data_IF_548002567917
#
_entry.id   IF_548002567917
#
_cell.length_a   1.000
_cell.length_b   1.000
_cell.length_c   1.000
_cell.angle_alpha   90.00
_cell.angle_beta   90.00
_cell.angle_gamma   90.00
#
_symmetry.space_group_name_H-M   'P 1'
#
loop_
_entity.id
_entity.type
_entity.pdbx_description
1 polymer ?
#
# COMPACT_ATOMS: atom_id res chain seq x y z
N UNK A 1 -4.93 78.47 -35.70
CA UNK A 1 -4.65 77.15 -36.39
C UNK A 1 -4.78 75.90 -35.17
N UNK A 2 -5.31 74.87 -35.56
CA UNK A 2 -5.62 73.82 -34.79
C UNK A 2 -4.24 72.98 -34.66
N UNK A 3 -4.15 72.31 -33.25
CA UNK A 3 -2.99 72.04 -32.84
C UNK A 3 -2.96 70.25 -33.82
N UNK A 4 -2.03 70.19 -33.41
CA UNK A 4 -1.90 68.20 -33.81
C UNK A 4 -2.63 67.62 -33.06
N UNK A 5 -3.20 66.21 -33.85
CA UNK A 5 -4.83 65.50 -32.86
C UNK A 5 -3.78 64.60 -31.54
N UNK A 6 -4.20 64.95 -30.57
CA UNK A 6 -3.94 64.42 -29.23
C UNK A 6 -3.59 62.68 -29.59
N UNK A 7 -4.20 61.76 -30.32
CA UNK A 7 -4.20 60.36 -30.71
C UNK A 7 -3.98 60.32 -32.47
N UNK A 8 -3.40 59.49 -32.97
CA UNK A 8 -2.97 59.05 -33.79
C UNK A 8 -4.25 57.77 -34.69
N UNK A 9 -5.53 57.39 -33.55
CA UNK A 9 -6.01 56.69 -33.79
C UNK A 9 -7.27 56.10 -32.98
N UNK A 10 -8.33 55.97 -32.88
CA UNK A 10 -9.33 55.72 -31.71
C UNK A 10 -9.83 56.71 -31.51
N UNK A 11 -10.02 58.15 -31.76
CA UNK A 11 -10.88 59.04 -31.17
C UNK A 11 -9.46 59.89 -30.75
N UNK A 12 -8.95 61.05 -31.08
CA UNK A 12 -8.56 62.28 -30.19
C UNK A 12 -8.72 63.66 -30.57
N UNK A 13 -8.57 64.58 -29.48
CA UNK A 13 -9.04 66.39 -29.81
C UNK A 13 -7.88 67.12 -30.59
N UNK A 14 -8.27 67.84 -30.95
CA UNK A 14 -7.68 69.06 -31.41
C UNK A 14 -8.00 70.13 -31.11
N UNK A 15 -7.64 71.34 -30.64
CA UNK A 15 -7.81 72.32 -29.73
C UNK A 15 -7.24 73.69 -30.71
N UNK A 16 -8.15 74.32 -30.65
CA UNK A 16 -7.48 75.45 -31.75
C UNK A 16 -6.92 76.36 -30.58
N UNK A 17 -5.62 76.64 -30.87
CA UNK A 17 -4.39 77.50 -30.78
C UNK A 17 -5.18 79.14 -30.21
N UNK A 18 -5.36 79.52 -29.20
CA UNK A 18 -5.83 80.87 -28.96
C UNK A 18 -4.24 81.96 -28.42
N UNK A 19 -4.35 83.03 -29.35
CA UNK A 19 -3.19 83.83 -29.08
C UNK A 19 -3.65 84.99 -28.68
N UNK A 20 -2.85 85.48 -27.39
CA UNK A 20 -3.25 86.89 -27.04
C UNK A 20 -2.68 87.94 -28.25
N UNK A 21 -3.20 88.99 -28.57
CA UNK A 21 -3.01 89.98 -29.58
C UNK A 21 -3.11 91.36 -29.32
N UNK A 22 -2.24 92.41 -30.12
CA UNK A 22 -2.96 93.68 -29.17
C UNK A 22 -3.66 94.18 -30.78
N UNK A 23 -4.72 95.53 -30.15
CA UNK A 23 -5.37 95.78 -30.84
C UNK A 23 -5.19 96.68 -32.02
N UNK A 24 -3.99 97.25 -31.74
CA UNK A 24 -3.16 98.85 -32.66
C UNK A 24 -2.74 98.00 -33.36
N UNK A 25 -1.73 96.59 -33.55
CA UNK A 25 -0.64 96.53 -34.47
C UNK A 25 -1.08 94.79 -35.07
N UNK A 26 -2.00 94.06 -34.33
CA UNK A 26 -2.30 92.71 -33.91
C UNK A 26 -1.24 91.72 -33.83
N UNK A 27 -0.22 92.25 -33.24
CA UNK A 27 1.52 91.72 -32.87
C UNK A 27 0.79 90.46 -31.27
N UNK A 28 1.51 89.58 -31.76
CA UNK A 28 1.35 88.87 -30.34
C UNK A 28 1.66 88.97 -29.36
N UNK A 29 1.23 88.83 -28.25
CA UNK A 29 1.56 89.27 -26.92
C UNK A 29 1.68 87.91 -25.71
N UNK A 30 2.33 88.25 -24.78
CA UNK A 30 2.25 86.66 -24.07
C UNK A 30 0.93 87.15 -22.87
N UNK A 31 0.28 86.24 -22.71
CA UNK A 31 -1.11 86.00 -22.11
C UNK A 31 -1.47 86.29 -20.57
N UNK A 32 -0.38 86.91 -19.98
CA UNK A 32 -0.85 87.40 -18.79
C UNK A 32 -1.26 89.37 -19.27
N UNK A 33 -1.06 89.68 -20.63
CA UNK A 33 -1.28 90.89 -20.82
C UNK A 33 -2.86 91.27 -21.65
N UNK A 34 -3.45 89.86 -21.74
CA UNK A 34 -4.96 89.80 -21.84
C UNK A 34 -5.98 89.44 -20.85
N UNK A 35 -7.06 90.13 -20.62
CA UNK A 35 -7.63 89.55 -19.44
C UNK A 35 -7.96 88.14 -19.60
N UNK A 36 -7.89 87.46 -18.31
CA UNK A 36 -8.52 86.13 -18.00
C UNK A 36 -9.69 85.74 -18.55
N UNK A 37 -11.13 86.51 -18.41
CA UNK A 37 -12.32 86.75 -18.54
C UNK A 37 -12.65 86.81 -19.83
N UNK A 38 -11.98 87.45 -20.56
CA UNK A 38 -11.90 87.74 -22.17
C UNK A 38 -11.45 86.20 -23.07
N UNK A 39 -11.12 86.03 -22.47
CA UNK A 39 -10.67 84.47 -23.05
C UNK A 39 -11.56 84.23 -24.16
N UNK A 40 -11.52 83.66 -25.24
CA UNK A 40 -12.34 83.09 -25.86
C UNK A 40 -12.59 81.64 -25.15
N UNK A 41 -13.44 80.97 -25.25
CA UNK A 41 -13.86 79.25 -25.32
C UNK A 41 -13.23 78.49 -25.93
N UNK A 42 -12.38 77.65 -25.39
CA UNK A 42 -11.39 76.64 -26.05
C UNK A 42 -12.49 75.48 -27.15
N UNK A 43 -12.12 76.28 -28.04
CA UNK A 43 -13.09 75.28 -29.09
C UNK A 43 -12.01 73.84 -29.55
N UNK A 44 -12.69 73.23 -29.16
CA UNK A 44 -12.22 71.80 -29.43
C UNK A 44 -13.19 70.71 -30.46
N UNK A 45 -12.38 69.97 -31.40
CA UNK A 45 -13.02 69.00 -32.48
C UNK A 45 -12.25 67.56 -32.27
N UNK A 46 -12.98 66.89 -32.79
CA UNK A 46 -12.45 65.52 -32.33
C UNK A 46 -11.66 65.32 -33.76
N UNK A 47 -11.23 64.31 -33.74
CA UNK A 47 -9.78 64.13 -35.01
C UNK A 47 -9.41 62.61 -35.27
N UNK A 48 -8.71 61.81 -35.88
CA UNK A 48 -8.40 60.53 -35.79
C UNK A 48 -9.92 59.48 -35.06
N UNK A 49 -10.36 59.35 -35.37
CA UNK A 49 -11.70 58.58 -35.48
C UNK A 49 -11.51 56.96 -35.58
N UNK A 50 -11.35 57.01 -36.68
CA UNK A 50 -10.92 55.77 -36.57
C UNK A 50 -9.94 54.51 -36.09
N UNK A 51 -10.77 53.36 -35.83
CA UNK A 51 -10.42 52.48 -35.47
C UNK A 51 -8.27 52.01 -35.47
N UNK A 52 -7.96 51.88 -34.57
CA UNK A 52 -6.51 51.64 -34.60
C UNK A 52 -6.21 50.24 -35.20
N UNK A 53 -5.11 49.77 -35.73
CA UNK A 53 -4.49 48.78 -36.25
C UNK A 53 -4.67 47.74 -35.00
N UNK A 54 -5.42 46.26 -35.22
CA UNK A 54 -5.49 45.12 -34.42
C UNK A 54 -3.80 44.68 -34.00
N UNK A 55 -3.68 44.64 -32.47
CA UNK A 55 -2.68 43.99 -32.23
C UNK A 55 -2.55 42.89 -31.39
N UNK A 56 -2.00 41.89 -31.11
CA UNK A 56 -2.00 40.75 -30.10
C UNK A 56 -1.70 41.64 -28.48
N UNK A 57 -3.17 41.18 -27.92
CA UNK A 57 -3.16 41.17 -26.57
C UNK A 57 -2.32 39.99 -25.94
N UNK A 58 -0.89 40.06 -24.89
CA UNK A 58 -0.81 38.90 -24.22
C UNK A 58 -1.02 38.45 -22.94
N UNK A 59 -1.81 37.96 -22.39
CA UNK A 59 -1.97 37.96 -20.81
C UNK A 59 -1.24 37.10 -20.15
N UNK A 60 -0.58 37.07 -18.88
CA UNK A 60 -0.12 36.40 -17.59
C UNK A 60 -0.14 35.37 -17.89
N UNK A 61 0.80 34.04 -17.65
CA UNK A 61 0.64 32.73 -17.17
C UNK A 61 -0.31 32.25 -16.40
N UNK A 62 -1.25 31.24 -16.60
CA UNK A 62 -1.84 30.77 -15.69
C UNK A 62 -1.12 29.66 -15.44
N UNK A 63 -1.52 29.16 -13.83
CA UNK A 63 -0.75 28.15 -13.37
C UNK A 63 -0.95 26.71 -13.44
N UNK A 64 0.28 25.88 -13.93
CA UNK A 64 0.74 25.05 -14.64
C UNK A 64 -0.17 23.89 -13.83
N UNK A 65 -1.34 23.14 -15.06
CA UNK A 65 -2.20 22.17 -15.17
C UNK A 65 -1.33 21.01 -14.23
N UNK A 66 0.13 20.48 -13.71
CA UNK A 66 0.41 19.74 -12.62
C UNK A 66 1.71 20.48 -12.01
N UNK A 67 1.99 20.28 -11.27
CA UNK A 67 3.34 20.82 -9.87
C UNK A 67 4.63 19.93 -10.21
N UNK A 68 4.44 19.02 -11.34
CA UNK A 68 5.50 17.85 -11.85
C UNK A 68 5.00 17.08 -12.13
N UNK A 69 6.25 16.23 -13.14
CA UNK A 69 6.01 14.98 -14.23
C UNK A 69 5.57 15.73 -15.57
N UNK A 70 6.00 17.03 -15.48
CA UNK A 70 5.33 17.92 -16.94
C UNK A 70 3.98 18.24 -17.23
N UNK A 71 3.60 19.50 -16.90
CA UNK A 71 1.89 19.95 -17.09
C UNK A 71 2.04 20.49 -18.27
N UNK A 72 1.06 21.66 -18.66
CA UNK A 72 0.80 22.62 -19.94
C UNK A 72 0.34 23.92 -18.71
N UNK A 73 1.10 24.78 -19.42
CA UNK A 73 0.77 26.48 -18.56
C UNK A 73 -0.13 26.83 -20.02
N UNK A 74 -1.09 27.99 -19.58
CA UNK A 74 -2.23 28.90 -20.86
C UNK A 74 -1.90 30.05 -20.37
N UNK A 75 -2.15 31.17 -21.45
CA UNK A 75 -1.97 32.25 -21.04
C UNK A 75 -3.27 33.05 -22.34
N UNK A 76 -3.85 33.76 -22.12
CA UNK A 76 -4.93 34.97 -22.80
C UNK A 76 -3.88 35.14 -23.81
N UNK A 77 -4.45 34.58 -25.22
CA UNK A 77 -3.96 35.46 -26.14
C UNK A 77 -5.14 35.76 -27.42
N UNK A 78 -5.41 37.37 -27.49
CA UNK A 78 -6.70 38.07 -28.22
C UNK A 78 -5.69 38.85 -29.19
N UNK A 79 -6.58 39.04 -30.23
CA UNK A 79 -6.13 39.99 -31.25
C UNK A 79 -7.76 41.11 -30.54
N UNK A 80 -7.04 42.60 -30.24
CA UNK A 80 -7.61 43.37 -29.76
C UNK A 80 -7.55 44.62 -30.62
N UNK A 81 -8.79 45.60 -30.43
CA UNK A 81 -8.69 46.61 -31.86
C UNK A 81 -9.27 47.92 -30.49
N UNK A 82 -8.57 48.72 -30.60
CA UNK A 82 -8.75 50.09 -29.78
C UNK A 82 -9.57 51.24 -31.08
N UNK A 83 -11.44 50.52 -30.61
CA UNK A 83 -11.88 51.54 -31.42
C UNK A 83 -12.72 52.99 -30.73
N UNK A 84 -12.19 53.32 -29.52
CA UNK A 84 -12.73 54.27 -28.65
C UNK A 84 -11.15 55.13 -27.42
N UNK A 85 -11.23 56.05 -26.79
CA UNK A 85 -10.64 56.51 -25.86
C UNK A 85 -10.53 55.17 -24.66
N UNK A 86 -11.53 54.46 -24.38
CA UNK A 86 -11.32 53.90 -23.66
C UNK A 86 -12.75 52.44 -24.19
N UNK A 87 -12.56 52.29 -25.29
CA UNK A 87 -13.45 51.03 -25.89
C UNK A 87 -12.34 50.26 -27.04
N UNK A 88 -12.28 48.96 -26.24
CA UNK A 88 -11.92 47.82 -27.19
C UNK A 88 -12.20 46.91 -27.77
N UNK A 89 -12.01 46.26 -29.09
CA UNK A 89 -13.19 45.02 -29.57
C UNK A 89 -11.71 44.01 -29.36
N UNK A 90 -12.10 42.66 -28.89
CA UNK A 90 -11.72 41.64 -29.61
C UNK A 90 -12.21 41.23 -30.99
N UNK A 91 -11.12 40.95 -31.62
CA UNK A 91 -11.57 40.52 -32.98
C UNK A 91 -10.87 38.67 -33.31
N UNK A 92 -11.34 38.47 -34.28
CA UNK A 92 -10.82 36.77 -34.90
C UNK A 92 -9.23 37.13 -35.05
N UNK A 93 -8.88 35.91 -34.51
CA UNK A 93 -7.46 35.82 -34.18
C UNK A 93 -6.68 35.89 -35.96
N UNK A 94 -7.41 36.40 -37.62
CA UNK A 94 -6.61 36.35 -38.24
C UNK A 94 -7.40 37.83 -38.33
N UNK A 95 -7.61 38.69 -37.90
CA UNK A 95 -7.17 40.29 -37.64
C UNK A 95 -6.03 40.67 -37.28
N UNK A 96 -5.30 40.13 -36.62
CA UNK A 96 -3.65 40.53 -36.26
C UNK A 96 -3.13 39.51 -37.19
N UNK A 97 -2.21 40.63 -38.29
CA UNK A 97 -1.32 40.22 -39.66
C UNK A 97 0.20 39.42 -38.94
N UNK A 98 -0.05 40.07 -37.97
CA UNK A 98 1.70 39.37 -36.68
C UNK A 98 1.78 37.90 -36.34
N UNK A 99 2.59 37.00 -36.16
CA UNK A 99 2.85 35.62 -35.55
C UNK A 99 1.95 35.55 -34.64
N UNK A 100 0.98 34.70 -34.20
CA UNK A 100 0.15 34.45 -33.26
C UNK A 100 1.10 33.94 -32.15
N UNK A 101 1.15 34.76 -30.83
CA UNK A 101 2.24 34.39 -29.70
C UNK A 101 1.29 32.97 -29.45
N UNK A 102 2.84 32.41 -29.08
CA UNK A 102 2.23 30.49 -27.99
C UNK A 102 1.22 30.68 -27.05
N UNK A 103 -0.19 30.22 -27.10
CA UNK A 103 -1.14 29.91 -26.08
C UNK A 103 -0.66 29.14 -24.62
N UNK A 104 0.26 28.20 -25.53
CA UNK A 104 0.04 27.10 -24.65
C UNK A 104 1.68 26.39 -24.31
N UNK A 105 2.41 26.06 -23.64
CA UNK A 105 3.96 25.73 -23.09
C UNK A 105 4.09 24.79 -21.67
N UNK A 106 4.56 23.83 -22.50
CA UNK A 106 5.01 22.77 -21.19
C UNK A 106 5.73 23.87 -19.62
N UNK A 107 5.13 23.17 -18.69
CA UNK A 107 6.28 23.67 -17.55
C UNK A 107 5.75 22.45 -16.41
N UNK A 108 6.88 22.71 -15.56
CA UNK A 108 6.75 21.50 -14.28
C UNK A 108 7.49 20.09 -15.11
N UNK A 109 8.85 20.22 -15.66
CA UNK A 109 9.39 18.94 -16.14
C UNK A 109 9.84 18.13 -14.87
N UNK A 110 10.10 18.79 -13.88
CA UNK A 110 10.57 17.60 -13.11
C UNK A 110 9.87 16.66 -12.81
N UNK A 111 10.27 15.74 -12.01
CA UNK A 111 9.95 14.40 -11.65
C UNK A 111 9.12 14.45 -10.25
N UNK A 112 7.82 14.15 -9.96
CA UNK A 112 7.13 14.00 -8.90
C UNK A 112 8.03 13.30 -7.66
N UNK A 113 8.02 13.69 -6.60
CA UNK A 113 8.20 12.70 -5.52
C UNK A 113 7.63 11.40 -5.44
N UNK A 114 8.77 10.58 -5.02
CA UNK A 114 7.74 9.08 -5.17
C UNK A 114 7.31 9.21 -3.37
N UNK A 115 6.12 8.29 -4.28
CA UNK A 115 4.93 8.03 -2.80
C UNK A 115 4.65 6.80 -2.03
N UNK A 116 4.39 6.56 -0.77
CA UNK A 116 3.84 5.33 -0.46
C UNK A 116 2.59 4.64 -1.23
N UNK A 117 2.65 3.46 -1.70
CA UNK A 117 1.71 2.93 -2.04
C UNK A 117 1.70 1.14 -1.17
N UNK A 118 0.55 1.27 -0.75
CA UNK A 118 -0.05 0.11 0.34
C UNK A 118 -0.74 -0.93 -0.58
N UNK A 119 -0.33 -1.86 -0.76
CA UNK A 119 -0.56 -3.32 -1.01
C UNK A 119 -1.61 -3.54 -0.79
N UNK A 120 -2.72 -4.70 -0.86
CA UNK A 120 -3.63 -5.28 -0.06
C UNK A 120 -3.27 -5.85 1.01
N UNK A 121 -4.29 -6.13 1.97
CA UNK A 121 -3.82 -6.52 3.49
C UNK A 121 -3.79 -8.06 3.14
N UNK A 122 -3.19 -9.14 4.07
CA UNK A 122 -3.11 -10.64 4.18
C UNK A 122 -4.35 -10.61 4.93
N UNK A 123 -5.08 -11.88 4.89
CA UNK A 123 -6.13 -12.86 5.98
C UNK A 123 -5.49 -12.53 6.82
N UNK A 124 -6.47 -12.09 8.19
CA UNK A 124 -5.90 -11.96 9.27
C UNK A 124 -5.57 -13.15 10.39
N UNK A 125 -4.30 -13.15 10.74
CA UNK A 125 -3.83 -14.18 11.38
C UNK A 125 -3.81 -14.69 13.24
N UNK A 126 -4.35 -15.37 13.91
CA UNK A 126 -5.36 -16.33 13.46
C UNK A 126 -6.74 -16.12 12.96
N UNK A 127 -6.98 -17.57 12.08
CA UNK A 127 -7.73 -17.55 11.17
C UNK A 127 -9.78 -17.34 12.16
N UNK A 128 -9.08 -17.18 13.67
CA UNK A 128 -10.56 -16.71 14.32
C UNK A 128 -9.68 -16.36 15.54
N UNK A 129 -10.21 -15.28 16.09
CA UNK A 129 -10.15 -14.81 17.72
C UNK A 129 -9.69 -13.58 17.38
N UNK A 130 -8.54 -13.04 18.32
CA UNK A 130 -7.92 -11.79 17.97
C UNK A 130 -6.77 -11.85 17.70
N UNK A 131 -6.47 -11.35 16.44
CA UNK A 131 -4.80 -11.20 15.52
C UNK A 131 -4.62 -10.04 14.84
N UNK A 132 -3.67 -10.08 13.59
CA UNK A 132 -3.38 -9.42 12.63
C UNK A 132 -3.30 -9.43 11.49
N UNK A 133 -3.49 -8.63 10.71
CA UNK A 133 -3.29 -8.65 9.18
C UNK A 133 -1.83 -7.74 8.94
N UNK A 134 -1.32 -8.20 8.20
CA UNK A 134 -0.18 -7.49 7.67
C UNK A 134 -0.44 -7.10 6.29
N UNK A 135 0.33 -5.70 5.56
CA UNK A 135 0.10 -5.13 4.09
C UNK A 135 2.29 -5.21 4.00
N UNK A 136 2.07 -5.11 2.19
CA UNK A 136 3.44 -4.54 2.04
C UNK A 136 3.28 -2.83 1.58
N UNK A 137 4.07 -2.39 2.10
CA UNK A 137 3.80 -0.71 1.37
C UNK A 137 5.05 -0.46 0.92
N UNK A 138 5.23 -0.29 -0.51
CA UNK A 138 6.48 0.61 -1.32
C UNK A 138 6.16 1.23 -1.71
N UNK A 139 7.65 2.08 -1.56
CA UNK A 139 7.74 3.79 -2.11
C UNK A 139 7.82 3.62 -3.98
N UNK A 140 6.79 4.13 -4.23
CA UNK A 140 6.85 4.09 -6.12
C UNK A 140 6.77 5.53 -6.91
N UNK A 141 7.40 5.73 -7.87
CA UNK A 141 7.45 6.96 -8.72
C UNK A 141 5.50 7.23 -8.40
N UNK A 142 5.28 8.50 -9.10
CA UNK A 142 4.04 8.63 -9.08
C UNK A 142 3.16 8.30 -10.25
N UNK A 143 3.73 7.78 -11.25
CA UNK A 143 3.39 6.68 -12.03
C UNK A 143 3.47 5.26 -12.00
N UNK A 144 3.86 5.18 -11.05
CA UNK A 144 3.95 3.38 -10.03
C UNK A 144 5.01 2.28 -10.93
N UNK A 145 5.33 3.40 -11.98
CA UNK A 145 6.18 2.39 -12.85
C UNK A 145 7.67 1.75 -11.79
N UNK A 146 8.18 2.62 -11.57
CA UNK A 146 9.60 2.65 -10.27
C UNK A 146 9.25 1.89 -9.00
N UNK A 147 10.13 1.32 -8.41
CA UNK A 147 10.20 1.09 -7.31
C UNK A 147 11.42 1.59 -6.50
N UNK A 148 11.43 2.07 -5.21
CA UNK A 148 12.80 2.95 -4.56
C UNK A 148 12.57 2.79 -3.30
N UNK A 149 13.90 2.87 -2.71
CA UNK A 149 14.06 2.59 -0.94
C UNK A 149 13.50 3.36 -0.82
N UNK A 150 12.50 2.57 0.80
CA UNK A 150 11.92 3.24 1.87
C UNK A 150 11.99 4.73 1.94
N UNK A 151 13.37 4.78 1.91
CA UNK A 151 13.90 6.62 2.76
C UNK A 151 13.87 7.45 1.76
N UNK A 152 13.34 7.00 0.54
CA UNK A 152 13.09 8.13 -0.77
C UNK A 152 11.62 8.79 -0.52
N UNK A 153 10.60 8.19 0.36
CA UNK A 153 9.63 8.41 0.56
C UNK A 153 9.30 9.28 2.11
N UNK A 154 8.36 10.01 2.22
CA UNK A 154 8.16 10.65 3.61
C UNK A 154 8.44 10.15 4.62
N UNK A 155 8.15 9.46 5.79
CA UNK A 155 8.02 8.85 6.71
C UNK A 155 6.81 8.87 7.26
N UNK A 156 6.41 10.13 7.85
CA UNK A 156 5.07 10.84 8.18
C UNK A 156 4.20 9.96 7.41
N UNK A 157 4.08 9.98 6.25
CA UNK A 157 3.20 9.94 5.61
C UNK A 157 3.08 8.23 4.88
N UNK A 158 3.89 7.31 5.60
CA UNK A 158 3.79 6.25 5.45
C UNK A 158 2.54 5.09 6.04
N UNK A 159 1.87 4.50 5.48
CA UNK A 159 0.95 3.38 5.56
C UNK A 159 0.97 2.36 6.98
N UNK A 160 0.13 2.23 7.63
CA UNK A 160 0.44 1.13 8.52
C UNK A 160 1.01 0.09 8.01
N UNK A 161 1.72 -1.17 7.88
CA UNK A 161 2.35 -2.29 8.06
C UNK A 161 1.17 -3.45 8.46
N UNK A 162 0.97 -3.13 9.34
CA UNK A 162 0.00 -4.04 10.39
C UNK A 162 -0.88 -3.52 11.16
N UNK A 163 -2.06 -4.19 10.95
CA UNK A 163 -3.35 -3.81 11.51
C UNK A 163 -3.97 -4.71 12.68
N UNK A 164 -4.90 -4.69 13.67
CA UNK A 164 -5.41 -5.88 14.73
C UNK A 164 -6.36 -5.95 13.75
N UNK A 165 -7.71 -7.34 13.99
CA UNK A 165 -8.01 -7.98 13.37
C UNK A 165 -8.91 -8.66 14.73
N UNK A 166 -10.18 -8.71 14.53
CA UNK A 166 -10.53 -9.86 15.37
C UNK A 166 -12.07 -10.79 14.44
N UNK A 167 -11.42 -11.73 14.39
CA UNK A 167 -12.68 -13.15 14.02
C UNK A 167 -13.45 -13.19 15.10
N UNK A 168 -14.28 -14.29 14.03
CA UNK A 168 -15.44 -15.33 15.77
C UNK A 168 -14.87 -16.03 16.20
N UNK A 169 -15.13 -16.14 17.77
CA UNK A 169 -14.95 -17.21 18.52
C UNK A 169 -13.74 -18.43 18.04
N UNK A 170 -12.39 -19.01 18.59
CA UNK A 170 -11.89 -19.70 18.10
C UNK A 170 -13.01 -21.15 18.98
N UNK A 171 -12.35 -22.42 17.60
CA UNK A 171 -13.09 -23.72 18.02
C UNK A 171 -12.35 -23.95 19.69
N UNK A 172 -13.12 -24.54 20.81
CA UNK A 172 -12.54 -25.05 21.97
C UNK A 172 -11.49 -26.17 22.07
N UNK A 173 -10.18 -26.10 22.46
CA UNK A 173 -9.37 -26.95 22.77
C UNK A 173 -9.97 -28.70 23.09
N UNK A 174 -9.45 -29.69 21.83
CA UNK A 174 -9.93 -30.91 22.12
C UNK A 174 -8.35 -32.13 22.65
N UNK A 175 -8.85 -32.73 22.95
CA UNK A 175 -8.20 -33.94 23.59
C UNK A 175 -7.26 -34.96 21.41
N UNK A 176 -6.37 -34.55 21.32
CA UNK A 176 -6.17 -35.61 20.49
C UNK A 176 -5.04 -36.80 21.03
N UNK A 177 -5.42 -38.16 20.45
CA UNK A 177 -4.82 -39.04 20.97
C UNK A 177 -3.57 -39.71 19.72
N UNK A 178 -2.80 -39.74 19.79
CA UNK A 178 -1.62 -40.85 19.21
C UNK A 178 -2.23 -42.55 18.83
N UNK A 179 -1.20 -42.80 18.00
CA UNK A 179 -1.53 -43.94 18.14
C UNK A 179 -1.14 -45.14 18.78
N UNK A 180 -1.61 -46.70 19.84
CA UNK A 180 -1.34 -46.87 20.67
C UNK A 180 -0.13 -47.66 20.04
N UNK A 181 1.01 -47.90 21.03
CA UNK A 181 1.87 -48.54 21.15
C UNK A 181 2.35 -49.87 21.41
N UNK A 182 3.33 -50.23 21.09
CA UNK A 182 2.81 -52.00 21.31
C UNK A 182 2.26 -52.20 22.66
N UNK A 183 1.82 -53.73 22.80
CA UNK A 183 1.27 -54.24 23.80
C UNK A 183 2.47 -54.99 24.87
N UNK A 184 2.38 -54.32 25.91
CA UNK A 184 3.68 -54.56 27.12
C UNK A 184 3.59 -56.09 26.89
N UNK A 185 3.03 -57.28 26.36
CA UNK A 185 3.03 -58.59 26.32
C UNK A 185 3.04 -59.07 24.87
N UNK A 186 4.01 -60.10 25.20
CA UNK A 186 4.75 -60.86 23.26
C UNK A 186 3.72 -61.83 23.25
N UNK A 187 2.73 -62.47 24.15
CA UNK A 187 1.72 -63.22 24.03
C UNK A 187 0.63 -62.96 25.22
N UNK A 188 -0.30 -63.16 24.59
CA UNK A 188 -1.57 -63.06 26.00
C UNK A 188 -1.89 -61.50 26.16
N UNK A 189 -2.59 -61.19 27.58
CA UNK A 189 -3.10 -60.10 27.99
C UNK A 189 -1.73 -59.44 28.53
N UNK A 190 -1.52 -58.12 28.01
CA UNK A 190 -1.07 -56.98 28.56
C UNK A 190 -1.82 -55.62 28.93
N UNK A 191 -0.85 -54.67 28.37
CA UNK A 191 -0.94 -53.54 28.43
C UNK A 191 -0.66 -52.31 27.02
N UNK A 192 -0.97 -51.44 26.81
CA UNK A 192 -0.69 -50.42 25.30
C UNK A 192 -0.74 -49.10 25.94
N UNK A 193 -0.04 -48.25 26.18
CA UNK A 193 -0.44 -46.93 26.01
C UNK A 193 -0.33 -45.80 24.79
N UNK A 194 -0.87 -44.74 24.84
CA UNK A 194 -1.22 -43.83 23.73
C UNK A 194 -0.67 -42.60 24.37
N UNK A 195 -0.26 -41.71 23.52
CA UNK A 195 0.23 -40.10 23.85
C UNK A 195 -1.85 -39.92 23.76
N UNK A 196 -2.24 -38.50 25.04
CA UNK A 196 -3.09 -38.15 24.99
C UNK A 196 -2.82 -36.51 25.21
N UNK A 197 -3.11 -35.89 24.30
CA UNK A 197 -2.78 -34.42 24.26
C UNK A 197 -3.76 -32.93 24.26
N UNK A 198 -3.92 -32.23 25.41
CA UNK A 198 -5.30 -31.63 24.84
C UNK A 198 -4.63 -30.31 23.85
N UNK A 199 -4.91 -30.22 22.96
CA UNK A 199 -4.42 -29.54 21.57
C UNK A 199 -5.45 -28.37 21.58
N UNK A 200 -5.21 -27.11 21.17
CA UNK A 200 -5.82 -25.73 20.93
C UNK A 200 -5.97 -26.11 19.49
N UNK A 201 -6.92 -25.39 18.38
CA UNK A 201 -7.24 -25.40 17.04
C UNK A 201 -5.73 -25.06 16.58
N UNK A 202 -5.05 -24.75 16.82
CA UNK A 202 -3.96 -24.26 16.20
C UNK A 202 -2.72 -25.54 16.25
N UNK A 203 -3.16 -26.65 17.05
CA UNK A 203 -2.39 -27.60 17.10
C UNK A 203 -1.10 -27.49 18.51
N UNK A 204 -1.42 -26.13 18.93
CA UNK A 204 -0.76 -25.99 20.27
C UNK A 204 -1.24 -26.14 21.60
N UNK A 205 -0.42 -27.22 22.74
CA UNK A 205 -0.76 -27.55 23.60
C UNK A 205 -1.26 -26.83 24.81
N UNK A 206 -3.14 -27.36 25.25
CA UNK A 206 -3.66 -26.32 26.13
C UNK A 206 -4.03 -27.26 27.39
N UNK A 207 -4.44 -26.47 28.04
CA UNK A 207 -5.20 -26.90 29.46
C UNK A 207 -6.59 -26.64 29.59
N UNK A 208 -7.37 -26.18 28.45
CA UNK A 208 -8.67 -25.74 28.59
C UNK A 208 -9.69 -26.85 28.13
N UNK A 209 -8.95 -27.76 27.90
CA UNK A 209 -9.78 -29.05 27.82
C UNK A 209 -10.37 -29.92 28.79
N UNK A 210 -11.62 -30.00 28.68
CA UNK A 210 -12.34 -30.55 29.78
C UNK A 210 -12.34 -32.15 30.21
N UNK A 211 -11.56 -32.19 31.52
CA UNK A 211 -11.07 -33.58 31.87
C UNK A 211 -11.89 -34.82 32.09
N UNK A 212 -13.19 -34.55 31.68
CA UNK A 212 -14.44 -35.42 31.39
C UNK A 212 -14.41 -36.27 30.49
N UNK A 213 -14.38 -35.97 29.39
CA UNK A 213 -13.75 -36.13 27.89
C UNK A 213 -12.56 -37.01 27.83
N UNK A 214 -11.28 -36.46 28.30
CA UNK A 214 -10.40 -37.01 28.38
C UNK A 214 -10.41 -38.97 28.25
N UNK A 215 -9.58 -39.23 26.79
CA UNK A 215 -9.84 -40.39 26.27
C UNK A 215 -8.82 -40.81 27.27
N UNK A 216 -8.35 -42.65 27.25
CA UNK A 216 -7.98 -43.44 28.33
C UNK A 216 -6.50 -43.38 27.40
N UNK A 217 -5.22 -42.94 28.34
CA UNK A 217 -3.83 -43.15 28.05
C UNK A 217 -3.22 -44.61 28.00
N UNK A 218 -4.17 -45.39 28.53
CA UNK A 218 -3.88 -47.14 28.55
C UNK A 218 -5.09 -47.88 28.76
N UNK A 219 -5.09 -48.63 27.59
CA UNK A 219 -5.52 -50.03 27.41
C UNK A 219 -5.16 -51.53 27.61
N UNK A 220 -6.07 -52.73 27.85
CA UNK A 220 -5.82 -53.84 27.64
C UNK A 220 -5.89 -54.02 26.29
N UNK A 221 -4.47 -54.97 26.26
CA UNK A 221 -4.22 -55.66 24.49
C UNK A 221 -4.08 -56.97 24.84
N UNK A 222 -4.45 -57.82 23.73
CA UNK A 222 -4.04 -59.20 23.50
C UNK A 222 -3.36 -59.72 22.78
N UNK A 223 -1.93 -59.98 22.53
CA UNK A 223 -1.57 -60.59 21.47
C UNK A 223 -1.30 -62.27 21.78
N UNK A 224 -1.72 -62.50 19.70
CA UNK A 224 -1.97 -63.90 19.58
C UNK A 224 -0.70 -64.97 19.74
N UNK A 225 -0.87 -65.62 20.66
CA UNK A 225 0.37 -66.75 21.10
C UNK A 225 0.14 -67.67 19.64
N UNK A 226 1.41 -67.70 19.24
CA UNK A 226 1.66 -68.77 18.30
C UNK A 226 2.58 -70.02 19.18
N UNK A 227 1.53 -70.74 18.73
CA UNK A 227 1.79 -72.06 19.41
C UNK A 227 2.53 -73.45 18.46
N UNK A 228 3.55 -72.54 18.01
CA UNK A 228 4.64 -73.49 17.08
C UNK A 228 6.03 -72.99 17.48
N UNK A 229 6.59 -74.13 18.54
CA UNK A 229 8.18 -73.75 18.60
C UNK A 229 8.79 -73.77 17.32
N UNK A 230 9.48 -73.27 17.02
CA UNK A 230 10.73 -72.59 16.10
C UNK A 230 11.46 -73.88 16.50
N UNK A 231 11.55 -74.54 15.49
CA UNK A 231 12.64 -75.99 15.78
C UNK A 231 14.53 -75.67 15.92
N UNK A 232 14.66 -74.90 16.45
CA UNK A 232 15.91 -74.63 16.80
C UNK A 232 16.64 -75.79 17.72
N UNK A 233 17.34 -76.75 16.41
CA UNK A 233 17.93 -77.71 17.17
C UNK A 233 19.31 -77.06 17.67
N UNK A 234 18.92 -76.76 18.98
CA UNK A 234 19.57 -76.95 20.22
C UNK A 234 19.95 -77.96 21.41
N UNK A 235 20.48 -78.61 21.42
CA UNK A 235 20.81 -79.83 22.24
C UNK A 235 20.22 -79.66 23.48
N UNK A 236 19.46 -80.36 23.87
CA UNK A 236 18.38 -80.36 25.09
C UNK A 236 19.90 -80.63 26.39
N UNK A 237 20.21 -79.52 26.91
CA UNK A 237 21.03 -78.97 28.05
C UNK A 237 20.60 -78.81 29.23
N UNK A 238 21.15 -78.91 30.47
CA UNK A 238 20.86 -78.37 32.26
C UNK A 238 21.27 -76.87 31.90
N UNK A 239 20.52 -76.43 32.25
CA UNK A 239 20.99 -74.91 32.71
C UNK A 239 22.03 -74.97 33.96
N UNK A 240 21.61 -76.02 35.26
CA UNK A 240 22.44 -75.87 35.98
C UNK A 240 22.45 -77.17 36.55
N UNK A 241 23.80 -78.34 36.51
CA UNK A 241 23.86 -79.60 36.77
C UNK A 241 23.89 -79.98 38.09
N UNK A 242 24.52 -79.06 38.81
CA UNK A 242 25.20 -79.14 40.24
C UNK A 242 23.99 -79.36 41.11
N UNK A 243 23.48 -77.96 41.34
CA UNK A 243 22.74 -77.39 42.39
C UNK A 243 21.27 -77.58 41.74
N UNK A 244 20.57 -77.00 41.05
CA UNK A 244 19.19 -76.63 40.56
C UNK A 244 18.58 -77.48 39.92
N UNK A 245 19.19 -78.31 39.16
CA UNK A 245 18.45 -79.36 38.21
C UNK A 245 18.51 -80.61 39.22
N UNK A 246 19.06 -81.24 39.81
CA UNK A 246 19.53 -82.15 40.83
C UNK A 246 18.19 -81.98 42.25
N UNK A 247 17.34 -80.60 42.77
CA UNK A 247 16.92 -79.76 43.28
C UNK A 247 15.72 -80.12 42.70
N UNK A 248 15.47 -79.60 41.52
CA UNK A 248 13.99 -80.00 40.63
C UNK A 248 13.83 -81.37 40.52
N UNK A 249 14.15 -82.21 40.55
CA UNK A 249 14.01 -83.60 40.17
C UNK A 249 13.66 -83.98 41.82
N UNK A 250 14.39 -84.01 42.57
CA UNK A 250 14.25 -83.99 44.25
C UNK A 250 12.98 -83.79 44.23
N UNK A 251 12.44 -82.88 44.12
CA UNK A 251 10.75 -82.23 44.71
C UNK A 251 10.09 -82.45 43.66
N UNK A 252 9.85 -83.02 42.72
CA UNK A 252 9.25 -83.44 41.32
C UNK A 252 9.04 -82.47 40.28
N UNK A 253 9.84 -81.50 40.40
CA UNK A 253 9.09 -80.13 39.51
C UNK A 253 9.24 -80.56 38.01
N UNK A 254 9.44 -81.78 37.47
CA UNK A 254 10.31 -81.99 36.16
C UNK A 254 8.37 -82.11 35.29
N UNK A 255 7.19 -82.66 36.09
CA UNK A 255 5.40 -81.92 35.55
C UNK A 255 5.87 -80.49 34.81
N UNK A 256 6.56 -79.65 35.17
CA UNK A 256 6.24 -78.06 34.91
C UNK A 256 7.12 -78.22 33.42
N UNK A 257 6.36 -77.72 32.43
CA UNK A 257 7.00 -77.08 30.87
C UNK A 257 8.45 -76.22 31.45
N UNK A 258 8.42 -75.52 32.05
CA UNK A 258 8.97 -74.42 32.35
C UNK A 258 10.62 -75.16 33.15
N UNK A 259 10.39 -76.04 33.75
CA UNK A 259 11.56 -76.33 34.46
C UNK A 259 11.90 -77.90 33.80
N UNK A 260 10.95 -78.68 32.76
CA UNK A 260 11.94 -79.80 32.04
C UNK A 260 12.53 -78.88 30.74
N UNK A 261 12.06 -77.30 30.55
CA UNK A 261 13.31 -76.81 29.46
C UNK A 261 14.07 -76.44 29.88
N UNK A 262 14.25 -75.87 31.22
CA UNK A 262 15.80 -75.36 32.01
C UNK A 262 16.46 -76.63 32.74
N UNK A 263 15.92 -77.79 32.45
CA UNK A 263 16.69 -79.47 33.29
C UNK A 263 16.19 -80.38 32.27
N UNK A 264 16.72 -80.23 31.34
CA UNK A 264 15.91 -81.15 30.02
C UNK A 264 16.32 -82.47 30.35
N UNK A 265 17.74 -82.23 30.42
CA UNK A 265 18.39 -83.86 30.77
C UNK A 265 18.33 -84.38 32.04
N UNK A 266 18.26 -83.40 33.18
CA UNK A 266 17.84 -83.97 34.69
C UNK A 266 16.37 -84.71 34.86
N UNK A 267 15.46 -83.84 33.87
CA UNK A 267 13.99 -84.65 33.83
C UNK A 267 13.67 -85.94 32.52
N UNK A 268 14.61 -86.19 31.79
CA UNK A 268 14.19 -87.20 30.68
C UNK A 268 14.18 -88.17 31.32
N UNK A 269 12.68 -88.75 31.46
CA UNK A 269 12.28 -90.20 32.09
C UNK A 269 11.67 -90.22 33.52
N UNK A 270 11.12 -88.95 33.88
CA UNK A 270 10.48 -88.28 35.22
C UNK A 270 9.28 -87.59 34.91
#
# INVERSE_FOLDING_TARGET
PWSECSATCAGGVQRQEVVCKRLDDNSIVQNNYCDPDSKPPENQRACNTEPCPPEWFIGDWLECSKTCDGGMRTRAVLCIRKIGPSEEETLDYSGCLTHRPVEKEPCNNQSCPPQWVALDWSECTPKCGPGFKHRIVLCKSSDLSKTFPAAQCPEESKPPVRIRCSLGRCPPPRWVTGDWGQCSAQCGLGQQMRTVQCLSYTGQASSDCLETVRPPSMQQCESKCDSTPISNTEECKDVNKVAYCPLVLKFKFCSRAYFRQMCCKTCQGH
#
